data_IF_215856341790
#
_entry.id   IF_215856341790
#
_cell.length_a   1.000
_cell.length_b   1.000
_cell.length_c   1.000
_cell.angle_alpha   90.00
_cell.angle_beta   90.00
_cell.angle_gamma   90.00
#
_symmetry.space_group_name_H-M   'P 1'
#
loop_
_entity.id
_entity.type
_entity.pdbx_description
1 polymer ?
#
# COMPACT_ATOMS: atom_id res chain seq x y z
N UNK A 1 -4.98 -13.94 7.57
CA UNK A 1 -4.57 -12.51 8.15
C UNK A 1 -5.32 -11.69 6.59
N UNK A 2 -6.01 -10.78 6.86
CA UNK A 2 -6.48 -10.12 5.53
C UNK A 2 -5.21 -8.88 5.12
N UNK A 3 -5.32 -9.45 3.96
CA UNK A 3 -4.06 -8.41 3.13
C UNK A 3 -4.90 -6.97 2.35
N UNK A 4 -4.23 -5.91 2.58
CA UNK A 4 -4.76 -4.82 1.69
C UNK A 4 -4.23 -5.37 0.57
N UNK A 5 -4.91 -5.39 -0.86
CA UNK A 5 -5.03 -5.02 -2.14
C UNK A 5 -4.08 -3.70 -2.74
N UNK A 6 -2.79 -4.14 -3.19
CA UNK A 6 -1.94 -3.42 -3.88
C UNK A 6 -2.29 -2.77 -5.26
N UNK A 7 -2.92 -3.71 -6.05
CA UNK A 7 -3.48 -3.19 -7.47
C UNK A 7 -5.11 -3.88 -7.66
N UNK A 8 -5.98 -3.06 -7.80
CA UNK A 8 -7.20 -2.86 -7.89
C UNK A 8 -7.62 -2.32 -9.49
N UNK A 9 -8.01 -3.36 -10.11
CA UNK A 9 -8.43 -2.70 -11.93
C UNK A 9 -10.40 -2.76 -11.70
N UNK A 10 -10.68 -1.89 -12.32
CA UNK A 10 -12.38 -1.98 -12.12
C UNK A 10 -12.80 -2.27 -14.39
N UNK A 11 -13.63 -3.29 -14.08
CA UNK A 11 -14.34 -3.41 -15.25
C UNK A 11 -15.70 -3.45 -15.60
N UNK A 12 -15.75 -2.63 -16.70
CA UNK A 12 -17.30 -2.32 -17.69
C UNK A 12 -17.53 -3.27 -19.14
N UNK A 13 -18.75 -3.82 -18.41
CA UNK A 13 -19.01 -4.56 -19.89
C UNK A 13 -19.09 -3.76 -21.30
N UNK A 14 -18.78 -3.57 -22.26
CA UNK A 14 -19.18 -3.45 -23.54
C UNK A 14 -19.12 -4.01 -24.82
N UNK A 15 -20.46 -4.85 -25.00
CA UNK A 15 -21.38 -5.65 -25.66
C UNK A 15 -20.70 -7.26 -25.00
N UNK A 16 -19.57 -7.74 -25.91
CA UNK A 16 -19.11 -9.31 -25.69
C UNK A 16 -17.90 -8.78 -25.29
N UNK A 17 -17.24 -7.73 -24.93
CA UNK A 17 -15.89 -7.33 -24.43
C UNK A 17 -16.21 -6.38 -22.69
N UNK A 18 -15.32 -6.06 -22.65
CA UNK A 18 -14.79 -5.59 -21.41
C UNK A 18 -13.91 -4.47 -21.51
N UNK A 19 -14.06 -2.60 -21.22
CA UNK A 19 -13.43 -1.79 -20.88
C UNK A 19 -12.52 -1.99 -19.46
N UNK A 20 -11.37 -1.59 -19.49
CA UNK A 20 -11.13 -1.71 -18.11
C UNK A 20 -10.23 -0.49 -17.69
N UNK A 21 -9.75 -0.34 -16.15
CA UNK A 21 -9.34 0.90 -15.76
C UNK A 21 -8.14 0.76 -14.29
N UNK A 22 -6.99 1.00 -14.18
CA UNK A 22 -6.44 0.56 -12.36
C UNK A 22 -7.07 1.67 -11.59
N UNK A 23 -7.75 1.42 -10.75
CA UNK A 23 -8.16 2.42 -9.52
C UNK A 23 -7.47 2.52 -8.46
N UNK A 24 -6.40 1.62 -7.96
CA UNK A 24 -5.63 1.53 -7.05
C UNK A 24 -4.48 1.17 -7.65
N UNK A 25 -2.89 1.44 -7.46
CA UNK A 25 -1.95 0.77 -7.51
C UNK A 25 -0.56 1.61 -6.72
N UNK A 26 -0.25 0.85 -5.53
CA UNK A 26 0.29 1.04 -4.58
C UNK A 26 2.20 0.17 -4.64
N UNK A 27 2.36 -0.67 -5.62
CA UNK A 27 3.66 -1.26 -6.23
C UNK A 27 4.60 -0.07 -6.34
N UNK A 28 6.07 -0.68 -5.86
CA UNK A 28 7.05 0.24 -5.80
C UNK A 28 7.47 0.58 -7.17
N UNK A 29 7.73 1.45 -7.57
CA UNK A 29 8.75 1.36 -9.07
C UNK A 29 9.80 0.42 -9.35
N UNK A 30 9.96 -0.20 -10.08
CA UNK A 30 11.15 -1.43 -10.60
C UNK A 30 10.73 -2.87 -10.58
N UNK A 31 9.22 -3.42 -9.63
CA UNK A 31 8.72 -4.22 -9.95
C UNK A 31 8.63 -5.08 -11.37
N UNK A 32 8.97 -6.35 -11.64
CA UNK A 32 8.70 -7.27 -12.71
C UNK A 32 7.54 -6.95 -13.50
N UNK A 33 6.77 -5.88 -13.13
CA UNK A 33 5.75 -5.44 -13.87
C UNK A 33 5.70 -4.03 -14.47
N UNK A 34 6.02 -3.87 -15.74
CA UNK A 34 5.83 -2.51 -16.10
C UNK A 34 4.39 -1.87 -16.41
N UNK A 35 4.16 -1.50 -14.80
CA UNK A 35 3.26 -0.15 -15.20
C UNK A 35 3.56 1.13 -15.90
N UNK A 36 3.54 1.00 -17.21
CA UNK A 36 4.05 1.73 -18.13
C UNK A 36 2.65 3.42 -18.31
N UNK A 37 3.10 3.91 -17.69
CA UNK A 37 2.05 5.24 -17.55
C UNK A 37 2.81 5.91 -18.75
N UNK A 38 1.82 5.77 -19.88
CA UNK A 38 2.56 6.48 -20.86
C UNK A 38 1.81 7.57 -21.27
N UNK A 39 2.13 9.10 -22.11
CA UNK A 39 0.82 10.17 -21.51
C UNK A 39 -0.66 10.06 -21.83
N UNK A 40 -0.60 9.01 -22.95
CA UNK A 40 -2.13 8.70 -23.17
C UNK A 40 -2.99 7.42 -22.83
N UNK A 41 -1.92 6.55 -22.05
CA UNK A 41 -2.86 5.45 -21.91
C UNK A 41 -2.18 4.48 -19.99
N UNK A 42 -3.00 3.63 -19.53
CA UNK A 42 -2.29 2.92 -18.71
C UNK A 42 -1.39 1.51 -19.45
N UNK A 43 -0.72 1.19 -18.99
CA UNK A 43 -0.40 -0.55 -20.18
C UNK A 43 -0.15 -1.26 -18.62
N UNK A 44 -0.72 -2.00 -18.85
CA UNK A 44 0.14 -3.11 -18.21
C UNK A 44 1.04 -4.73 -18.31
N UNK A 45 2.36 -4.87 -18.40
CA UNK A 45 2.86 -5.69 -18.90
C UNK A 45 3.56 -6.30 -17.62
N UNK A 46 3.29 -8.10 -17.97
CA UNK A 46 3.94 -8.85 -16.83
C UNK A 46 4.40 -9.83 -18.12
N UNK A 47 5.57 -10.55 -17.36
CA UNK A 47 6.54 -11.19 -17.77
C UNK A 47 6.90 -11.50 -19.14
N UNK A 48 7.12 -10.16 -19.91
CA UNK A 48 7.16 -9.88 -21.24
C UNK A 48 6.15 -10.99 -22.13
N UNK A 49 5.02 -12.18 -21.66
CA UNK A 49 3.84 -12.56 -22.65
C UNK A 49 2.76 -11.56 -22.80
N UNK A 50 1.82 -10.84 -21.58
CA UNK A 50 1.12 -10.15 -21.71
C UNK A 50 0.84 -8.80 -21.45
N UNK A 51 0.21 -8.28 -22.65
CA UNK A 51 0.24 -6.36 -23.24
C UNK A 51 -1.15 -6.03 -22.93
N UNK A 52 -1.94 -5.45 -22.25
CA UNK A 52 -2.94 -4.94 -21.88
C UNK A 52 -2.91 -3.37 -21.98
N UNK A 53 -3.47 -2.34 -22.42
CA UNK A 53 -3.43 -1.35 -23.30
C UNK A 53 -5.19 -0.98 -22.65
N UNK A 54 -4.79 0.16 -21.75
CA UNK A 54 -6.61 0.54 -21.47
C UNK A 54 -7.20 0.75 -22.52
N UNK A 55 -6.70 1.56 -23.61
CA UNK A 55 -7.55 1.68 -24.87
C UNK A 55 -8.37 0.39 -25.52
N UNK A 56 -7.60 -0.99 -25.20
CA UNK A 56 -7.85 -2.22 -25.58
C UNK A 56 -9.37 -2.63 -24.98
N UNK A 57 -10.62 -3.07 -25.20
CA UNK A 57 -11.44 -3.92 -25.14
C UNK A 57 -10.85 -5.14 -24.70
N UNK A 58 -10.94 -5.79 -23.68
CA UNK A 58 -11.03 -7.02 -23.68
C UNK A 58 -11.30 -8.06 -23.64
N UNK A 59 -11.48 -9.37 -24.66
CA UNK A 59 -12.07 -10.60 -24.71
C UNK A 59 -12.19 -11.33 -23.11
N UNK A 60 -13.30 -12.50 -23.41
CA UNK A 60 -13.49 -12.81 -21.46
C UNK A 60 -12.12 -13.64 -21.28
N UNK A 61 -11.29 -14.25 -22.42
CA UNK A 61 -10.43 -14.92 -21.89
C UNK A 61 -9.19 -13.78 -21.11
N UNK A 62 -9.20 -12.90 -21.85
CA UNK A 62 -8.19 -11.88 -21.71
C UNK A 62 -8.53 -11.26 -20.17
N UNK A 63 -9.58 -11.12 -19.68
CA UNK A 63 -10.25 -10.66 -18.90
C UNK A 63 -9.40 -11.41 -17.58
N UNK A 64 -9.97 -13.12 -17.66
CA UNK A 64 -10.19 -14.00 -17.03
C UNK A 64 -8.19 -13.57 -16.48
N UNK A 65 -7.81 -13.75 -17.51
CA UNK A 65 -6.08 -13.87 -17.27
C UNK A 65 -5.70 -12.59 -16.46
N UNK A 66 -6.26 -11.53 -16.65
CA UNK A 66 -5.64 -10.22 -15.97
C UNK A 66 -6.23 -10.36 -14.37
N UNK A 67 -7.48 -11.20 -14.40
CA UNK A 67 -8.19 -11.18 -13.07
C UNK A 67 -7.11 -12.26 -12.07
N UNK A 68 -7.06 -13.40 -12.58
CA UNK A 68 -5.92 -13.97 -12.01
C UNK A 68 -4.68 -13.88 -11.43
N UNK A 69 -3.82 -12.97 -12.34
CA UNK A 69 -2.90 -12.23 -11.99
C UNK A 69 -2.74 -10.81 -11.32
N UNK A 70 -3.82 -10.10 -11.24
CA UNK A 70 -4.16 -9.02 -9.58
C UNK A 70 -4.10 -9.74 -9.05
N UNK A 71 -5.07 -10.91 -8.50
CA UNK A 71 -5.07 -12.22 -7.56
C UNK A 71 -3.86 -12.29 -7.04
N UNK A 72 -3.24 -13.04 -7.92
CA UNK A 72 -1.39 -13.43 -7.25
C UNK A 72 -0.41 -12.19 -7.08
N UNK A 73 -0.54 -10.77 -7.61
CA UNK A 73 0.07 -10.08 -6.81
C UNK A 73 -0.51 -9.53 -5.89
N UNK A 74 -1.68 -9.57 -5.75
CA UNK A 74 -2.21 -9.10 -3.71
C UNK A 74 -2.25 -10.30 -3.22
N UNK A 75 -2.01 -11.37 -3.56
CA UNK A 75 -1.71 -12.52 -2.66
C UNK A 75 0.22 -12.59 -1.99
N UNK A 76 0.71 -12.41 -3.14
CA UNK A 76 2.46 -12.07 -2.99
C UNK A 76 2.83 -11.06 -2.15
N UNK A 77 2.30 -9.79 -2.93
CA UNK A 77 2.42 -8.58 -2.50
C UNK A 77 1.58 -7.52 -1.29
N UNK A 78 0.44 -8.36 -1.29
CA UNK A 78 -1.07 -7.54 -0.79
C UNK A 78 -0.13 -7.22 0.68
N UNK A 79 -0.37 -5.85 1.10
CA UNK A 79 0.40 -5.31 2.46
C UNK A 79 -0.39 -6.54 3.48
N UNK A 80 -0.21 -6.33 4.43
CA UNK A 80 -0.54 -7.33 5.69
C UNK A 80 -1.62 -6.06 6.03
N UNK A 81 -2.73 -6.37 6.45
CA UNK A 81 -3.98 -5.05 7.12
C UNK A 81 -3.77 -4.87 8.20
N UNK A 82 -3.09 -3.90 8.49
CA UNK A 82 -2.53 -2.94 9.49
C UNK A 82 -4.22 -2.37 10.30
N UNK A 83 -4.30 -2.98 12.02
CA UNK A 83 -5.49 -2.48 12.33
C UNK A 83 -5.40 -0.96 12.15
N UNK A 84 -6.47 -0.53 11.93
CA UNK A 84 -7.05 1.23 11.87
C UNK A 84 -8.55 1.47 12.78
N UNK A 85 -8.06 2.99 13.40
CA UNK A 85 -9.32 3.03 13.82
C UNK A 85 -9.99 3.69 13.13
N UNK A 86 -11.66 3.42 13.70
CA UNK A 86 -13.00 3.79 13.11
C UNK A 86 -12.65 5.10 13.06
N UNK A 87 -13.65 6.07 12.19
CA UNK A 87 -14.11 7.31 12.42
C UNK A 87 -14.45 7.95 13.88
N UNK A 88 -14.05 8.58 14.39
CA UNK A 88 -14.40 9.13 15.52
C UNK A 88 -13.30 8.44 16.91
N UNK A 89 -13.18 7.33 16.64
CA UNK A 89 -12.66 6.07 17.47
C UNK A 89 -10.96 7.06 18.18
N UNK A 90 -10.27 6.37 18.98
CA UNK A 90 -9.03 6.51 19.50
C UNK A 90 -8.13 5.96 18.91
N UNK A 91 -6.48 6.41 18.82
CA UNK A 91 -5.81 5.55 18.73
C UNK A 91 -4.37 6.20 19.20
N UNK A 92 -3.49 5.35 19.47
CA UNK A 92 -2.09 5.73 19.83
C UNK A 92 -1.14 5.73 19.28
N UNK A 93 -0.18 6.61 19.36
CA UNK A 93 1.01 7.28 18.24
C UNK A 93 2.19 7.66 18.89
N UNK A 94 3.09 7.44 18.84
CA UNK A 94 4.07 7.72 19.14
C UNK A 94 4.43 9.36 18.43
N UNK A 95 4.58 10.40 19.50
CA UNK A 95 5.16 11.87 19.26
C UNK A 95 6.60 12.06 18.82
N UNK A 96 6.91 13.66 18.46
CA UNK A 96 8.30 13.75 18.39
C UNK A 96 9.23 13.84 19.20
N UNK A 97 8.93 13.69 20.56
CA UNK A 97 9.47 13.21 21.78
C UNK A 97 9.70 11.87 22.15
N UNK A 98 9.51 10.98 21.05
CA UNK A 98 9.58 9.36 21.23
C UNK A 98 8.68 8.80 22.20
N UNK A 99 7.35 9.53 22.60
CA UNK A 99 6.71 9.58 23.91
C UNK A 99 5.15 8.98 23.28
N UNK A 100 4.23 8.05 23.91
CA UNK A 100 3.06 7.56 23.81
C UNK A 100 2.00 8.93 23.77
N UNK A 101 0.95 9.00 23.07
CA UNK A 101 -0.08 9.79 23.01
C UNK A 101 -1.32 8.83 22.29
N UNK A 102 -2.39 9.90 22.29
CA UNK A 102 -3.42 9.44 21.28
C UNK A 102 -4.00 10.39 21.01
N UNK A 103 -4.75 10.42 20.13
CA UNK A 103 -6.14 10.93 19.57
C UNK A 103 -7.06 10.27 18.65
N UNK A 104 -8.16 11.13 18.43
CA UNK A 104 -9.37 10.24 17.72
C UNK A 104 -8.70 10.31 16.08
N UNK A 105 -9.32 9.04 15.04
CA UNK A 105 -9.04 9.26 13.92
C UNK A 105 -10.31 10.06 13.79
N UNK A 106 -9.85 10.78 12.77
CA UNK A 106 -10.88 11.75 11.55
C UNK A 106 -10.73 11.58 10.69
N UNK A 107 -10.01 10.63 10.17
CA UNK A 107 -9.54 10.49 8.53
C UNK A 107 -9.19 11.44 8.13
N UNK A 108 -8.46 12.35 8.70
CA UNK A 108 -7.69 13.70 8.02
C UNK A 108 -6.62 13.27 7.52
N UNK A 109 -5.57 14.55 6.86
CA UNK A 109 -4.36 14.09 6.29
C UNK A 109 -3.29 13.74 7.39
N UNK A 110 -3.46 14.21 8.76
CA UNK A 110 -2.55 13.52 9.86
C UNK A 110 -2.40 12.45 9.71
N UNK A 111 -3.73 11.80 10.31
CA UNK A 111 -4.49 10.55 10.61
C UNK A 111 -3.95 9.23 9.39
N UNK A 112 -4.01 9.77 8.48
CA UNK A 112 -3.82 9.07 6.83
C UNK A 112 -2.52 8.87 7.40
N UNK A 113 -1.47 10.16 7.41
CA UNK A 113 0.15 9.87 7.63
C UNK A 113 0.19 9.21 8.06
N UNK A 114 -0.21 9.07 9.46
CA UNK A 114 0.67 8.53 10.94
C UNK A 114 0.49 7.06 10.61
N UNK A 115 -1.17 6.26 10.17
CA UNK A 115 -0.81 5.04 9.74
C UNK A 115 -0.58 4.44 8.37
N UNK A 116 -0.07 5.55 7.43
CA UNK A 116 1.07 4.79 6.72
C UNK A 116 1.97 4.66 6.79
N UNK A 117 2.70 5.83 7.47
CA UNK A 117 4.02 5.39 8.02
C UNK A 117 3.75 4.09 9.35
N UNK A 118 2.96 4.18 9.59
CA UNK A 118 3.21 3.11 10.30
C UNK A 118 2.64 3.06 12.29
N UNK A 119 2.71 4.57 12.33
CA UNK A 119 2.89 4.91 13.66
C UNK A 119 0.90 5.48 14.33
N UNK A 120 0.44 4.46 13.88
CA UNK A 120 -1.42 4.04 14.94
C UNK A 120 -1.37 2.52 14.88
N UNK A 121 -1.56 2.95 16.45
CA UNK A 121 -1.79 1.68 17.19
C UNK A 121 -3.18 1.48 17.53
N UNK A 122 -3.37 0.02 18.27
CA UNK A 122 -4.78 0.21 18.66
C UNK A 122 -4.49 0.14 19.87
N UNK A 123 -3.64 -0.23 20.85
CA UNK A 123 -3.26 -0.20 22.03
C UNK A 123 -1.92 0.78 22.52
N UNK A 124 -2.08 1.50 23.75
CA UNK A 124 -0.67 2.16 24.01
C UNK A 124 0.08 1.00 24.47
N UNK A 125 -0.13 0.46 24.58
CA UNK A 125 1.04 -0.63 24.78
C UNK A 125 1.77 -1.03 23.64
N UNK A 126 1.33 -1.30 22.43
CA UNK A 126 1.99 -1.48 21.13
C UNK A 126 2.90 0.34 20.52
N UNK A 127 1.95 1.17 20.95
CA UNK A 127 2.86 2.33 20.72
C UNK A 127 4.10 2.39 21.74
N UNK A 128 3.77 2.07 22.81
CA UNK A 128 5.07 2.25 23.85
C UNK A 128 5.86 1.15 23.45
N UNK A 129 5.51 0.04 23.06
CA UNK A 129 6.72 -0.82 22.69
C UNK A 129 7.60 -0.11 21.41
N UNK A 130 6.70 0.15 20.42
CA UNK A 130 7.44 1.09 19.21
C UNK A 130 8.64 2.25 19.47
N UNK A 131 7.49 2.94 19.83
CA UNK A 131 8.44 4.50 20.88
C UNK A 131 9.60 3.87 21.30
N UNK A 132 9.60 3.31 22.40
CA UNK A 132 11.16 2.48 22.92
C UNK A 132 12.24 2.09 21.99
N UNK A 133 11.48 1.40 21.18
CA UNK A 133 12.50 0.93 20.05
C UNK A 133 12.86 1.66 18.87
N UNK A 134 12.58 2.55 18.45
CA UNK A 134 12.54 3.77 17.88
C UNK A 134 13.30 4.82 18.15
N UNK A 135 13.27 5.01 19.43
CA UNK A 135 14.25 5.71 20.89
C UNK A 135 15.66 5.28 20.28
N UNK A 136 15.61 3.79 20.62
CA UNK A 136 17.30 2.81 20.65
C UNK A 136 17.91 3.22 19.33
N UNK A 137 17.02 3.33 18.28
CA UNK A 137 17.42 3.04 17.12
C UNK A 137 17.97 4.31 16.59
N UNK A 138 17.28 5.35 17.09
CA UNK A 138 17.63 7.05 17.25
C UNK A 138 19.21 7.20 17.72
N UNK A 139 19.57 6.91 18.75
CA UNK A 139 20.89 6.58 19.86
C UNK A 139 21.89 5.82 19.05
N UNK A 140 21.39 4.21 18.54
CA UNK A 140 22.62 3.32 17.76
C UNK A 140 22.89 4.43 16.71
N UNK A 141 21.94 5.27 16.25
CA UNK A 141 22.41 5.81 14.85
C UNK A 141 23.64 7.23 14.97
N UNK A 142 23.49 7.35 16.22
CA UNK A 142 24.93 8.07 16.63
C UNK A 142 26.09 7.63 16.68
N UNK A 143 25.93 6.68 17.83
CA UNK A 143 27.32 5.99 17.86
C UNK A 143 27.36 5.20 16.95
N UNK A 144 26.97 4.70 15.58
CA UNK A 144 27.45 3.99 14.20
C UNK A 144 28.27 5.00 13.82
N UNK A 145 28.17 6.43 13.96
CA UNK A 145 28.83 7.59 13.14
C UNK A 145 29.92 7.82 13.44
N UNK A 146 29.64 7.91 14.87
CA UNK A 146 30.87 8.15 15.86
C UNK A 146 32.14 7.13 15.75
N UNK A 147 31.81 6.27 15.46
CA UNK A 147 32.58 4.74 15.06
C UNK A 147 33.34 4.92 13.64
N UNK A 148 32.81 5.55 13.15
CA UNK A 148 33.16 5.46 11.55
C UNK A 148 34.04 6.43 11.14
N UNK A 149 34.73 7.75 12.04
CA UNK A 149 35.38 8.46 12.48
C UNK A 149 36.70 7.67 13.32
#
# INVERSE_FOLDING_TARGET
MEKETVLEIEFQPVFDKWAWRVIKNKLEPGFEFEYLKNSNANIIRVCFEFYVDENYLLSAFEKEKLEKLIKGINEKYGIKKRWRAEYGKIYYYMNEFFQTTWIRDNHNCYSNKKYEIGNHFKTEAEALEYAEYMKKCSLEWHEKRENNE
#
